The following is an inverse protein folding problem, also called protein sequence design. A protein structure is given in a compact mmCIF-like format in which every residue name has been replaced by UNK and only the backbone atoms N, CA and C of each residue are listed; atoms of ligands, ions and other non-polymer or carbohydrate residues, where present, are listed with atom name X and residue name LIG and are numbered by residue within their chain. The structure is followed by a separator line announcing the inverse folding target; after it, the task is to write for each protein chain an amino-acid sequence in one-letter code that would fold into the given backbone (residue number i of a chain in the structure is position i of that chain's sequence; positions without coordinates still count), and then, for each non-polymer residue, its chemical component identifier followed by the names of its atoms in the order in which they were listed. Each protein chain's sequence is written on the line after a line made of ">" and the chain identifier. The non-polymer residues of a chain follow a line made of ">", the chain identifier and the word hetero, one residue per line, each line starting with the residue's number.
data_IF_668691054888
#
_entry.id   IF_668691054888
#
_cell.length_a   1.000
_cell.length_b   1.000
_cell.length_c   1.000
_cell.angle_alpha   90.00
_cell.angle_beta   90.00
_cell.angle_gamma   90.00
#
_symmetry.space_group_name_H-M   'P 1'
#
loop_
_entity.id
_entity.type
_entity.pdbx_description
1 polymer ?
#
# COMPACT_ATOMS: atom_id res chain seq x y z
N UNK A 1 37.95 -40.56 11.64
CA UNK A 1 37.53 -39.27 12.23
C UNK A 1 37.41 -38.42 10.68
N UNK A 2 35.99 -38.93 10.05
CA UNK A 2 35.34 -37.83 8.91
C UNK A 2 33.86 -37.31 9.83
N UNK A 3 33.82 -35.82 9.39
CA UNK A 3 32.18 -35.54 9.93
C UNK A 3 31.61 -35.86 9.44
N UNK A 4 30.43 -36.01 9.33
CA UNK A 4 29.54 -36.63 8.78
C UNK A 4 28.51 -35.57 7.91
N UNK A 5 28.02 -35.95 6.95
CA UNK A 5 27.56 -35.04 5.73
C UNK A 5 25.88 -35.45 6.46
N UNK A 6 25.00 -34.34 6.97
CA UNK A 6 24.07 -34.35 7.31
C UNK A 6 22.99 -33.41 5.81
N UNK A 7 22.35 -34.42 5.21
CA UNK A 7 21.45 -34.44 4.10
C UNK A 7 20.20 -33.35 4.32
N UNK A 8 20.03 -32.39 4.08
CA UNK A 8 18.78 -31.38 4.17
C UNK A 8 17.80 -31.68 3.12
N UNK A 9 16.91 -32.46 3.41
CA UNK A 9 15.59 -32.56 2.30
C UNK A 9 15.08 -31.15 2.41
N UNK A 10 15.66 -30.45 1.21
CA UNK A 10 14.73 -29.06 0.77
C UNK A 10 13.44 -29.42 0.21
N UNK A 11 12.80 -29.52 0.56
CA UNK A 11 11.13 -29.85 0.23
C UNK A 11 10.45 -28.85 0.35
N UNK A 12 10.85 -28.29 -1.15
CA UNK A 12 9.96 -26.48 -1.65
C UNK A 12 9.09 -27.09 -2.23
N UNK A 13 7.67 -28.12 -1.64
CA UNK A 13 6.96 -27.89 -2.32
C UNK A 13 5.78 -26.34 -2.11
N UNK A 14 6.38 -26.01 -3.33
CA UNK A 14 5.48 -25.04 -3.95
C UNK A 14 4.05 -25.01 -4.24
N UNK A 15 3.10 -24.95 -2.60
CA UNK A 15 1.58 -25.04 -2.73
C UNK A 15 1.26 -23.80 -3.51
N UNK A 16 1.26 -24.01 -5.08
CA UNK A 16 0.26 -22.90 -5.65
C UNK A 16 -0.90 -22.54 -4.59
N UNK A 17 -1.04 -21.33 -4.19
CA UNK A 17 -2.07 -20.61 -3.32
C UNK A 17 -3.08 -20.93 -4.19
N UNK A 18 -4.43 -21.22 -3.70
CA UNK A 18 -5.80 -21.07 -4.02
C UNK A 18 -6.16 -19.81 -4.19
N UNK A 19 -6.76 -19.90 -5.36
CA UNK A 19 -7.42 -18.53 -6.17
C UNK A 19 -8.90 -18.40 -5.23
N UNK A 20 -9.52 -17.26 -5.03
CA UNK A 20 -10.68 -16.90 -4.31
C UNK A 20 -10.47 -16.78 -2.93
N UNK A 21 -10.44 -15.90 -2.62
CA UNK A 21 -10.51 -14.25 -1.48
C UNK A 21 -9.50 -13.39 -1.40
N UNK A 22 -8.57 -12.77 -1.98
CA UNK A 22 -7.81 -11.78 -2.79
C UNK A 22 -8.36 -10.03 -2.15
N UNK A 23 -9.69 -10.16 -2.73
CA UNK A 23 -9.83 -8.69 -2.26
C UNK A 23 -9.56 -8.06 -1.19
N UNK A 24 -9.61 -8.29 0.12
CA UNK A 24 -9.41 -7.84 1.21
C UNK A 24 -7.94 -7.73 1.76
N UNK A 25 -6.70 -8.28 0.94
CA UNK A 25 -5.43 -8.47 0.93
C UNK A 25 -4.70 -7.37 0.12
N UNK A 26 -5.52 -6.69 -0.05
CA UNK A 26 -4.71 -5.52 -1.11
C UNK A 26 -4.22 -4.30 -0.62
N UNK A 27 -2.99 -3.37 -0.58
CA UNK A 27 -2.92 -2.19 -0.43
C UNK A 27 -3.58 -1.19 -0.86
N UNK A 28 -4.40 -0.16 0.03
CA UNK A 28 -5.19 0.94 -0.13
C UNK A 28 -4.92 2.09 -1.00
N UNK A 29 -3.23 2.11 -0.98
CA UNK A 29 -2.40 3.09 -1.41
C UNK A 29 -1.79 2.61 -3.18
N UNK A 30 -1.18 1.89 -3.10
CA UNK A 30 -1.11 1.36 -4.30
C UNK A 30 -1.53 -0.41 -4.90
N UNK A 31 -2.64 -1.14 -4.39
CA UNK A 31 -2.58 -2.10 -4.98
C UNK A 31 -1.92 -3.61 -5.19
N UNK A 32 -0.62 -3.36 -4.04
CA UNK A 32 -0.42 -4.66 -4.17
C UNK A 32 -0.21 -5.31 -2.91
N UNK A 33 0.31 -6.40 -2.80
CA UNK A 33 -0.48 -7.29 -1.42
C UNK A 33 -0.26 -7.04 -0.64
N UNK A 34 -1.34 -6.96 0.82
CA UNK A 34 -1.24 -6.42 2.22
C UNK A 34 -1.80 -7.31 2.70
N UNK A 35 -0.78 -7.96 4.21
CA UNK A 35 -1.22 -9.14 4.81
C UNK A 35 -2.01 -8.29 6.15
N UNK A 36 -1.18 -6.99 6.50
CA UNK A 36 -1.35 -6.46 7.84
C UNK A 36 -1.39 -5.19 7.80
N UNK A 37 -2.14 -4.32 8.86
CA UNK A 37 -2.13 -3.08 9.27
C UNK A 37 -0.85 -2.31 9.26
N UNK A 38 -0.34 -1.03 8.63
CA UNK A 38 0.36 -0.27 8.84
C UNK A 38 0.39 1.19 9.15
N UNK A 39 0.00 1.94 9.78
CA UNK A 39 -0.22 3.02 10.78
C UNK A 39 -1.31 3.04 10.49
N UNK A 40 -2.36 2.47 10.74
CA UNK A 40 -3.77 2.87 10.95
C UNK A 40 -4.88 1.92 9.80
N UNK A 41 -3.51 1.61 8.19
CA UNK A 41 -4.39 1.42 7.19
C UNK A 41 -3.52 0.43 6.41
N UNK A 42 -4.61 -0.45 5.92
CA UNK A 42 -3.66 -1.82 5.11
C UNK A 42 -3.21 -1.58 4.37
N UNK A 43 -1.90 -1.48 4.30
CA UNK A 43 -0.98 -1.21 3.04
C UNK A 43 0.61 -2.51 2.96
N UNK A 44 1.26 -2.41 2.28
CA UNK A 44 2.23 -2.85 1.69
C UNK A 44 3.32 -2.75 2.30
N UNK A 45 4.58 -3.16 2.43
CA UNK A 45 5.74 -3.20 3.13
C UNK A 45 6.85 -2.08 2.44
N UNK A 46 6.15 -1.92 1.05
CA UNK A 46 6.86 -0.52 0.45
C UNK A 46 5.97 1.02 0.68
N UNK A 47 4.89 0.88 1.21
CA UNK A 47 4.28 2.27 0.99
C UNK A 47 4.40 1.70 2.71
N UNK A 48 4.64 1.34 3.55
CA UNK A 48 5.23 1.58 5.02
C UNK A 48 6.13 2.04 4.96
N UNK A 49 7.31 1.46 4.47
CA UNK A 49 8.34 2.39 4.50
C UNK A 49 8.47 3.31 4.04
N UNK A 50 8.03 3.99 2.96
CA UNK A 50 8.04 5.08 2.16
C UNK A 50 7.33 6.40 3.44
N UNK A 51 6.08 5.76 3.74
CA UNK A 51 5.70 6.42 4.67
C UNK A 51 6.38 7.09 5.98
N UNK A 52 6.85 6.12 6.81
CA UNK A 52 7.32 6.41 7.59
C UNK A 52 8.85 7.16 7.38
N UNK A 53 9.72 7.06 6.49
CA UNK A 53 10.86 8.11 5.94
C UNK A 53 10.14 9.29 5.84
N UNK A 54 8.96 9.63 4.79
CA UNK A 54 8.41 10.79 4.65
C UNK A 54 8.68 11.71 6.03
N UNK A 55 7.31 10.74 6.67
CA UNK A 55 7.13 11.46 8.23
C UNK A 55 8.30 11.55 9.44
N UNK A 56 9.46 10.80 9.27
CA UNK A 56 10.49 10.76 10.41
C UNK A 56 11.70 11.81 9.51
N UNK A 57 11.79 11.98 8.01
CA UNK A 57 12.43 13.49 7.50
C UNK A 57 11.43 14.81 7.35
N UNK A 58 10.57 14.80 7.79
CA UNK A 58 9.54 16.18 7.33
C UNK A 58 9.63 16.08 5.77
N UNK A 59 9.84 15.30 4.66
CA UNK A 59 10.05 15.37 3.60
C UNK A 59 9.25 16.08 2.62
N UNK A 60 9.26 16.88 2.40
CA UNK A 60 8.47 17.86 1.33
C UNK A 60 8.72 17.58 -0.43
N UNK A 61 7.38 17.17 -0.48
CA UNK A 61 7.72 16.75 -2.07
C UNK A 61 6.55 17.26 -3.05
N UNK A 62 7.16 17.93 -4.12
CA UNK A 62 6.26 18.41 -4.94
C UNK A 62 6.02 17.59 -6.34
N UNK A 63 4.84 17.59 -7.14
CA UNK A 63 4.30 16.87 -7.90
C UNK A 63 4.61 17.73 -9.47
N UNK A 64 5.36 16.94 -10.46
CA UNK A 64 5.71 17.23 -11.59
C UNK A 64 4.22 17.84 -12.48
N UNK A 65 2.82 17.47 -12.30
CA UNK A 65 1.93 17.89 -12.60
C UNK A 65 0.99 18.28 -11.94
N UNK A 66 -0.13 18.04 -12.33
CA UNK A 66 -1.52 18.18 -11.76
C UNK A 66 -1.86 17.55 -10.25
N UNK A 67 -1.00 16.88 -9.30
CA UNK A 67 -1.26 16.34 -7.97
C UNK A 67 -2.55 15.01 -8.32
N UNK A 68 -3.02 14.41 -9.33
CA UNK A 68 -3.39 13.38 -9.67
C UNK A 68 -2.66 12.17 -10.27
N UNK A 69 -1.73 11.66 -10.04
CA UNK A 69 -0.72 11.00 -10.40
C UNK A 69 -1.22 9.88 -10.45
N UNK A 70 -1.53 8.96 -10.75
CA UNK A 70 -2.23 7.19 -10.80
C UNK A 70 -0.84 6.18 -9.58
N UNK A 71 -1.00 5.88 -8.81
CA UNK A 71 -0.51 5.15 -7.69
C UNK A 71 -0.84 3.56 -7.91
N UNK A 72 -0.07 2.91 -8.25
CA UNK A 72 -0.13 1.29 -8.54
C UNK A 72 1.32 0.95 -8.14
N UNK A 73 1.33 -0.28 -8.28
CA UNK A 73 2.91 -1.13 -8.16
C UNK A 73 4.02 -0.91 -9.04
N UNK A 74 3.53 -0.77 -10.26
CA UNK A 74 4.65 -0.64 -11.24
C UNK A 74 5.17 0.75 -11.25
N UNK A 75 4.75 2.01 -11.14
CA UNK A 75 4.91 3.04 -10.95
C UNK A 75 4.52 4.11 -9.78
N UNK A 76 4.24 3.57 -8.55
CA UNK A 76 4.13 4.52 -7.43
C UNK A 76 5.69 5.51 -6.99
N UNK A 77 6.70 5.00 -7.53
CA UNK A 77 7.66 5.77 -7.37
C UNK A 77 7.93 6.76 -8.45
N UNK A 78 6.79 7.15 -9.65
CA UNK A 78 7.21 8.44 -10.40
C UNK A 78 6.85 9.57 -9.53
N UNK A 79 5.61 9.64 -8.65
CA UNK A 79 5.32 10.58 -7.88
C UNK A 79 5.21 10.53 -6.63
N UNK A 80 6.14 11.18 -5.59
CA UNK A 80 6.45 10.72 -4.00
C UNK A 80 4.98 11.61 -3.62
N UNK A 81 5.26 12.70 -4.26
CA UNK A 81 3.86 13.97 -3.96
C UNK A 81 2.45 13.32 -3.82
N UNK A 82 1.98 12.82 -4.98
CA UNK A 82 0.69 12.15 -5.05
C UNK A 82 0.74 10.94 -3.84
N UNK A 83 1.68 9.84 -3.70
CA UNK A 83 1.61 9.11 -3.10
C UNK A 83 1.99 9.57 -1.97
N UNK A 84 2.19 10.08 -0.70
CA UNK A 84 2.49 10.22 0.39
C UNK A 84 0.73 10.92 0.63
N UNK A 85 0.26 11.99 -0.65
CA UNK A 85 -1.24 12.53 -0.71
C UNK A 85 -2.17 11.20 -0.20
N UNK A 86 -2.21 9.79 -0.61
CA UNK A 86 -2.82 8.76 -1.51
C UNK A 86 -2.69 8.63 0.23
N UNK A 87 -1.33 8.21 0.89
CA UNK A 87 -1.11 7.49 2.06
C UNK A 87 -1.96 8.19 3.42
N UNK A 88 -2.27 9.34 3.29
CA UNK A 88 -3.15 10.20 4.22
C UNK A 88 -4.30 10.47 3.99
N UNK A 89 -4.86 10.18 2.55
CA UNK A 89 -6.38 9.94 2.52
C UNK A 89 -6.81 8.56 2.56
N UNK A 90 -6.02 7.38 2.81
CA UNK A 90 -6.60 6.31 3.09
C UNK A 90 -6.00 6.03 4.48
N UNK A 91 -5.95 7.38 5.01
CA UNK A 91 -6.21 6.93 7.12
C UNK A 91 -4.10 6.57 7.16
N UNK A 92 -3.55 6.82 6.88
CA UNK A 92 -2.08 6.49 7.24
C UNK A 92 -2.20 7.64 8.21
N UNK A 93 -1.42 7.28 9.67
CA UNK A 93 -1.24 8.63 10.81
C UNK A 93 -0.31 7.95 11.41
N UNK A 94 0.60 8.86 11.91
CA UNK A 94 1.43 8.37 13.12
C UNK A 94 1.34 8.72 14.72
N UNK A 95 1.38 8.06 15.43
CA UNK A 95 1.10 7.89 16.95
C UNK A 95 1.19 9.34 17.64
N UNK A 96 2.26 10.13 17.16
CA UNK A 96 1.94 11.99 17.64
C UNK A 96 1.49 12.60 16.15
N UNK A 97 0.67 13.80 16.57
CA UNK A 97 0.17 14.65 16.19
C UNK A 97 0.85 15.21 14.88
N UNK A 98 1.27 14.94 13.68
CA UNK A 98 1.62 15.55 12.93
C UNK A 98 0.96 16.89 12.97
N UNK A 99 1.08 17.98 13.14
CA UNK A 99 0.46 19.11 12.82
C UNK A 99 0.26 19.58 10.63
N UNK A 100 -0.34 18.89 10.69
CA UNK A 100 -0.87 19.31 9.12
C UNK A 100 -1.71 20.61 9.05
N UNK A 101 -0.90 21.07 8.78
CA UNK A 101 -1.80 22.28 8.78
C UNK A 101 -2.60 22.56 7.73
N UNK A 102 -4.09 22.74 7.84
CA UNK A 102 -5.21 22.48 7.62
C UNK A 102 -5.54 23.74 6.28
N UNK A 103 -5.53 23.07 5.00
CA UNK A 103 -5.40 23.84 3.82
C UNK A 103 -4.95 23.10 2.41
N UNK A 104 -5.62 22.25 1.97
CA UNK A 104 -6.18 21.30 1.19
C UNK A 104 -7.03 20.04 0.60
N UNK A 105 -7.93 19.87 1.13
CA UNK A 105 -8.45 18.15 0.88
C UNK A 105 -9.78 19.30 -0.27
N UNK A 106 -9.39 18.91 -1.19
CA UNK A 106 -9.96 18.31 -2.64
C UNK A 106 -9.58 17.10 -2.59
N UNK A 107 -10.34 15.93 -2.21
CA UNK A 107 -10.55 14.32 -2.79
C UNK A 107 -11.85 13.85 -2.26
N UNK A 108 -13.13 14.73 -3.01
CA UNK A 108 -14.23 14.41 -3.03
C UNK A 108 -14.51 11.82 -2.88
N UNK A 109 -14.72 12.23 -1.34
CA UNK A 109 -15.23 10.87 -1.34
C UNK A 109 -15.72 10.68 -2.31
N UNK A 110 -15.54 9.97 -3.43
CA UNK A 110 -16.32 8.66 -4.03
C UNK A 110 -16.54 7.05 -3.75
N UNK A 111 -16.53 7.00 -2.75
CA UNK A 111 -17.17 5.64 -2.23
C UNK A 111 -18.74 5.80 -2.43
N UNK A 112 -18.85 4.57 -2.93
CA UNK A 112 -20.38 3.99 -3.13
C UNK A 112 -20.16 4.07 -4.65
N UNK A 113 -20.95 2.88 -4.94
CA UNK A 113 -21.04 1.28 -4.70
C UNK A 113 -20.48 0.39 -6.25
N UNK A 114 -20.26 -0.38 -5.99
CA UNK A 114 -20.35 -1.59 -6.96
C UNK A 114 -20.87 -3.12 -6.80
N UNK A 115 -22.62 -2.60 -6.66
CA UNK A 115 -22.75 -3.66 -6.12
C UNK A 115 -23.26 -4.44 -7.29
N UNK A 116 -23.13 -5.44 -7.60
CA UNK A 116 -24.11 -6.14 -8.72
C UNK A 116 -25.04 -5.62 -9.63
N UNK A 117 -25.45 -6.31 -10.80
CA UNK A 117 -26.05 -6.98 -11.43
C UNK A 117 -25.81 -6.44 -12.86
N UNK A 118 -25.86 -8.17 -13.06
CA UNK A 118 -25.59 -8.75 -14.36
C UNK A 118 -26.03 -9.45 -14.55
N UNK A 119 -27.18 -10.09 -14.84
CA UNK A 119 -28.60 -11.39 -14.95
C UNK A 119 -29.58 -10.26 -15.96
N UNK A 120 -29.75 -10.16 -17.04
CA UNK A 120 -30.69 -10.45 -18.27
C UNK A 120 -29.94 -10.50 -19.78
N UNK A 121 -29.68 -11.41 -20.36
CA UNK A 121 -30.34 -11.67 -21.82
C UNK A 121 -30.90 -13.43 -21.69
#
# INVERSE_FOLDING_TARGET
>A
MLPQTFDFPTASTATAASMEEDSEKVCAVCGDRAVCFHYGARTCEGCKGFFKRTVQKASKYACAGNRNCPIEKRYRSRCQACRFQKCLSVGMTTPTPVRYVRGFFVVKKKFRNMTSSGAAS
#
